data_IF_885588703975
#
_entry.id   IF_885588703975
#
_cell.length_a   1.000
_cell.length_b   1.000
_cell.length_c   1.000
_cell.angle_alpha   90.00
_cell.angle_beta   90.00
_cell.angle_gamma   90.00
#
_symmetry.space_group_name_H-M   'P 1'
#
loop_
_entity.id
_entity.type
_entity.pdbx_description
1 polymer ?
#
# COMPACT_ATOMS: atom_id res chain seq x y z
N UNK A 1 2.76 -7.74 6.24
CA UNK A 1 1.87 -8.02 5.06
C UNK A 1 0.60 -7.33 5.27
N UNK A 2 0.09 -6.85 3.86
CA UNK A 2 -0.99 -6.84 3.61
C UNK A 2 -2.01 -7.37 3.18
N UNK A 3 -3.70 -7.98 2.96
CA UNK A 3 -4.28 -8.67 2.66
C UNK A 3 -4.88 -7.98 1.64
N UNK A 4 -5.18 -9.00 0.68
CA UNK A 4 -5.83 -8.40 -0.86
C UNK A 4 -6.53 -9.78 -1.45
N UNK A 5 -7.44 -9.17 -2.23
CA UNK A 5 -8.74 -10.66 -2.73
C UNK A 5 -8.05 -10.56 -3.72
N UNK A 6 -7.89 -11.57 -4.14
CA UNK A 6 -7.70 -12.03 -5.76
C UNK A 6 -9.02 -12.19 -6.78
N UNK A 7 -9.30 -11.99 -7.88
CA UNK A 7 -10.07 -12.34 -8.65
C UNK A 7 -11.09 -13.93 -8.47
N UNK A 8 -10.62 -14.50 -8.31
CA UNK A 8 -11.42 -15.63 -7.49
C UNK A 8 -12.13 -15.63 -6.36
N UNK A 9 -11.92 -14.42 -6.00
CA UNK A 9 -12.33 -14.41 -3.94
C UNK A 9 -11.49 -14.63 -3.19
N UNK A 10 -10.03 -15.44 -3.60
CA UNK A 10 -9.80 -15.70 -2.56
C UNK A 10 -8.46 -14.85 -1.75
N UNK A 11 -8.29 -14.80 -0.89
CA UNK A 11 -7.64 -14.43 0.30
C UNK A 11 -5.82 -14.22 -0.20
N UNK A 12 -5.26 -13.24 -0.08
CA UNK A 12 -3.74 -13.17 -0.19
C UNK A 12 -2.81 -12.82 0.73
N UNK A 13 -2.03 -12.50 1.33
CA UNK A 13 -1.48 -11.77 2.04
C UNK A 13 -0.21 -11.46 1.04
N UNK A 14 0.30 -10.21 0.87
CA UNK A 14 1.29 -9.95 0.20
C UNK A 14 2.39 -9.00 1.04
N UNK A 15 3.49 -8.97 1.01
CA UNK A 15 4.63 -8.30 1.94
C UNK A 15 4.72 -6.88 0.99
N UNK A 16 4.27 -5.89 1.42
CA UNK A 16 3.92 -4.88 1.19
C UNK A 16 5.36 -3.90 0.75
N UNK A 17 6.16 -4.25 1.41
CA UNK A 17 7.74 -4.08 1.17
C UNK A 17 8.33 -4.56 -0.62
N UNK A 18 7.89 -5.77 -0.80
CA UNK A 18 7.47 -5.78 -2.19
C UNK A 18 6.93 -5.35 -3.24
N UNK A 19 6.01 -4.19 -2.67
CA UNK A 19 4.94 -3.64 -4.16
C UNK A 19 5.62 -2.61 -4.69
N UNK A 20 5.83 -3.08 -6.05
CA UNK A 20 6.58 -2.03 -7.15
C UNK A 20 5.18 -0.40 -7.69
N UNK A 21 4.42 -1.26 -8.07
CA UNK A 21 3.58 -0.58 -8.57
C UNK A 21 2.56 -1.14 -8.53
N UNK A 22 1.09 -0.01 -8.53
CA UNK A 22 -0.23 -0.44 -8.09
C UNK A 22 -0.69 0.37 -9.04
N UNK A 23 -1.30 0.10 -10.26
CA UNK A 23 -2.32 0.38 -11.52
C UNK A 23 -3.32 0.46 -11.42
N UNK A 24 -4.52 1.14 -12.33
CA UNK A 24 -6.10 0.39 -12.44
C UNK A 24 -6.18 0.42 -14.45
N UNK A 25 -5.98 -0.54 -14.96
CA UNK A 25 -6.20 -0.80 -16.35
C UNK A 25 -6.30 -2.19 -16.76
N UNK A 26 -7.84 -1.92 -16.94
CA UNK A 26 -8.74 -1.67 -16.48
C UNK A 26 -8.74 -2.22 -15.14
N UNK A 27 -8.35 -2.78 -14.58
CA UNK A 27 -8.52 -4.06 -12.89
C UNK A 27 -7.37 -3.45 -12.20
N UNK A 28 -7.25 -3.63 -11.04
CA UNK A 28 -6.28 -3.17 -10.10
C UNK A 28 -5.25 -4.26 -10.45
N UNK A 29 -4.07 -3.59 -11.22
CA UNK A 29 -2.42 -4.72 -10.45
C UNK A 29 -1.71 -4.55 -10.33
N UNK A 30 -1.28 -5.44 -9.18
CA UNK A 30 0.12 -4.77 -8.35
C UNK A 30 0.93 -5.68 -8.63
N UNK A 31 2.24 -5.06 -9.33
CA UNK A 31 3.78 -5.82 -9.51
C UNK A 31 3.92 -5.34 -8.11
N UNK A 32 4.61 -6.73 -8.15
CA UNK A 32 5.76 -6.89 -7.58
C UNK A 32 7.16 -6.52 -7.55
N UNK A 33 8.47 -6.38 -6.71
CA UNK A 33 9.26 -6.17 -6.98
C UNK A 33 10.35 -7.07 -8.05
N UNK A 34 9.18 -8.63 -7.95
CA UNK A 34 10.12 -9.40 -8.61
C UNK A 34 9.18 -9.80 -10.25
N UNK A 35 8.82 -8.69 -10.55
CA UNK A 35 7.83 -8.05 -11.72
C UNK A 35 6.58 -9.16 -11.96
N UNK A 36 6.13 -10.27 -10.99
CA UNK A 36 5.09 -10.72 -10.53
C UNK A 36 3.90 -10.12 -10.39
N UNK A 37 2.65 -10.24 -11.00
CA UNK A 37 1.90 -9.50 -11.19
C UNK A 37 0.28 -9.89 -10.36
N UNK A 38 -0.60 -9.06 -9.81
CA UNK A 38 -1.31 -9.36 -8.81
C UNK A 38 -2.81 -9.14 -9.50
N UNK A 39 -3.87 -9.24 -10.15
CA UNK A 39 -4.88 -8.95 -9.93
C UNK A 39 -5.87 -9.28 -8.91
N UNK A 40 -6.20 -8.03 -8.86
CA UNK A 40 -7.05 -8.13 -6.95
C UNK A 40 -8.68 -7.32 -7.08
N UNK A 41 -9.48 -7.69 -6.14
CA UNK A 41 -10.61 -6.82 -6.71
C UNK A 41 -10.63 -5.93 -5.67
N UNK A 42 -9.79 -5.34 -5.22
CA UNK A 42 -9.68 -3.69 -4.12
C UNK A 42 -9.12 -2.85 -5.32
N UNK A 43 -9.67 -1.48 -4.80
CA UNK A 43 -9.29 -0.75 -6.06
C UNK A 43 -8.20 0.09 -5.54
N UNK A 44 -7.34 0.78 -6.57
CA UNK A 44 -6.13 1.08 -6.14
C UNK A 44 -5.85 1.99 -5.41
N UNK A 45 -6.68 2.71 -4.74
CA UNK A 45 -7.01 3.54 -3.32
C UNK A 45 -7.30 2.69 -1.94
N UNK A 46 -7.49 1.59 -1.90
CA UNK A 46 -7.94 0.59 -1.00
C UNK A 46 -6.55 -0.46 -1.10
N UNK A 47 -5.67 -0.42 -1.87
CA UNK A 47 -4.26 -0.81 -1.65
C UNK A 47 -3.46 -0.01 -1.37
N UNK A 48 -3.74 1.48 -1.60
CA UNK A 48 -2.08 2.09 -1.33
C UNK A 48 -2.89 2.50 0.41
N UNK A 49 -4.25 2.70 0.62
CA UNK A 49 -4.21 2.69 2.19
C UNK A 49 -4.03 1.65 3.33
N UNK A 50 -4.12 0.47 2.30
CA UNK A 50 -3.16 -0.43 2.91
C UNK A 50 -1.80 -0.84 3.29
N UNK A 51 -1.32 -0.65 2.78
CA UNK A 51 0.55 -0.22 2.10
C UNK A 51 0.69 1.00 3.10
N UNK A 52 -0.01 1.88 3.48
CA UNK A 52 0.28 2.86 4.32
C UNK A 52 0.13 2.41 5.75
N UNK A 53 -0.96 2.13 6.13
CA UNK A 53 -1.45 1.71 7.27
C UNK A 53 -0.41 0.51 7.59
N UNK A 54 0.03 -0.55 6.94
CA UNK A 54 1.01 -1.34 7.27
C UNK A 54 2.11 -0.39 7.79
N UNK A 55 2.73 0.49 7.03
CA UNK A 55 4.19 1.31 7.22
C UNK A 55 3.72 1.44 8.56
N UNK A 56 2.54 2.60 8.76
CA UNK A 56 2.56 3.05 9.97
C UNK A 56 2.88 1.95 11.53
N UNK A 57 1.89 0.77 11.25
CA UNK A 57 2.31 -0.04 12.08
C UNK A 57 3.80 -0.48 12.19
N UNK A 58 4.46 -0.85 11.23
CA UNK A 58 5.63 -1.34 11.69
C UNK A 58 6.88 -0.91 11.58
N UNK A 59 6.37 0.64 11.38
CA UNK A 59 7.97 1.47 11.59
C UNK A 59 7.60 2.62 12.49
N UNK A 60 6.38 2.26 13.46
CA UNK A 60 5.82 2.81 14.86
C UNK A 60 5.66 3.88 14.67
N UNK A 61 5.13 4.72 15.69
CA UNK A 61 4.80 5.71 15.23
C UNK A 61 5.61 6.78 14.98
N UNK A 62 5.55 7.55 14.01
CA UNK A 62 6.24 8.82 13.36
C UNK A 62 5.58 9.68 14.43
N UNK A 63 6.11 10.35 15.23
CA UNK A 63 5.91 11.60 15.48
C UNK A 63 5.08 12.67 14.76
N UNK A 64 4.83 12.37 14.62
CA UNK A 64 4.13 12.92 13.94
C UNK A 64 3.69 13.48 13.69
N UNK A 65 4.07 13.51 13.40
CA UNK A 65 3.99 13.94 12.87
C UNK A 65 2.93 14.86 12.45
N UNK A 66 3.82 15.46 12.84
CA UNK A 66 3.52 15.64 12.52
C UNK A 66 3.20 16.76 11.61
N UNK A 67 3.75 16.21 11.98
CA UNK A 67 3.16 16.67 11.52
C UNK A 67 2.95 17.53 11.29
N UNK A 68 3.42 17.26 11.18
CA UNK A 68 3.08 17.63 10.08
C UNK A 68 3.00 18.48 9.49
N UNK A 69 3.46 18.02 10.51
CA UNK A 69 3.04 18.23 10.03
C UNK A 69 2.97 19.21 10.11
N UNK A 70 3.36 19.35 10.46
CA UNK A 70 3.53 19.89 10.24
C UNK A 70 4.26 20.26 9.99
N UNK A 71 4.32 20.69 9.54
CA UNK A 71 4.68 20.16 9.70
C UNK A 71 5.39 20.69 8.79
N UNK A 72 5.36 20.72 8.63
CA UNK A 72 5.80 20.91 8.42
C UNK A 72 6.14 21.34 7.75
N UNK A 73 6.18 21.05 7.64
CA UNK A 73 6.28 20.63 7.27
C UNK A 73 6.98 21.11 6.68
N UNK A 74 7.11 20.95 7.24
CA UNK A 74 7.24 21.01 6.83
C UNK A 74 7.51 21.28 6.59
N UNK A 75 7.44 20.59 6.62
CA UNK A 75 7.67 20.82 6.49
C UNK A 75 8.16 21.03 5.48
N UNK A 76 8.07 20.72 5.72
CA UNK A 76 8.04 20.69 5.40
C UNK A 76 8.11 20.98 4.72
N UNK A 77 8.71 20.98 5.18
CA UNK A 77 8.01 20.75 5.00
C UNK A 77 8.33 21.26 4.32
#
# INVERSE_FOLDING_TARGET
>A
MIKLTRFDGSEIAVNAELVKFVEAAPDTIVTLTSDQKLLVLETVDEVIERVIEYKRLAYGNLPEKRDRSEEHREVEP
#
